data_IF_103154217836
#
_entry.id   IF_103154217836
#
_cell.length_a   1.000
_cell.length_b   1.000
_cell.length_c   1.000
_cell.angle_alpha   90.00
_cell.angle_beta   90.00
_cell.angle_gamma   90.00
#
_symmetry.space_group_name_H-M   'P 1'
#
loop_
_entity.id
_entity.type
_entity.pdbx_description
1 polymer ?
#
# COMPACT_ATOMS: atom_id res chain seq x y z
N UNK A 1 4.11 27.20 -8.80
CA UNK A 1 5.10 26.06 -9.41
C UNK A 1 6.51 27.01 -9.54
N UNK A 2 7.29 26.18 -9.44
CA UNK A 2 8.89 26.69 -10.08
C UNK A 2 8.55 26.69 -11.29
N UNK A 3 9.14 27.62 -11.84
CA UNK A 3 8.88 28.07 -13.85
C UNK A 3 9.32 26.34 -14.37
N UNK A 4 9.09 25.57 -14.93
CA UNK A 4 9.72 24.59 -15.51
C UNK A 4 10.92 25.16 -16.90
N UNK A 5 12.29 24.73 -16.17
CA UNK A 5 12.79 25.02 -17.09
C UNK A 5 13.35 25.07 -18.47
N UNK A 6 13.42 26.22 -19.26
CA UNK A 6 13.21 26.09 -20.92
C UNK A 6 13.25 24.61 -21.42
N UNK A 7 12.51 24.17 -22.11
CA UNK A 7 13.18 23.36 -22.98
C UNK A 7 14.82 23.32 -23.85
N UNK A 8 15.21 22.06 -23.36
CA UNK A 8 16.56 22.24 -23.86
C UNK A 8 17.74 22.80 -23.09
N UNK A 9 17.24 23.27 -21.74
CA UNK A 9 18.03 23.36 -20.34
C UNK A 9 19.04 22.84 -20.66
N UNK A 10 20.41 22.39 -19.84
CA UNK A 10 21.43 21.55 -19.79
C UNK A 10 21.65 22.26 -18.29
N UNK A 11 21.92 21.15 -17.58
CA UNK A 11 22.54 20.74 -16.28
C UNK A 11 23.49 20.07 -16.03
N UNK A 12 24.79 20.49 -15.64
CA UNK A 12 26.13 19.63 -15.44
C UNK A 12 26.11 19.22 -14.13
N UNK A 13 25.97 17.94 -14.13
CA UNK A 13 26.58 17.73 -12.47
C UNK A 13 28.07 17.32 -12.52
N UNK A 14 28.75 17.54 -11.48
CA UNK A 14 30.54 17.62 -11.91
C UNK A 14 30.85 16.87 -10.19
N UNK A 15 32.02 15.73 -11.10
CA UNK A 15 33.12 14.81 -10.01
C UNK A 15 32.35 14.25 -8.75
N UNK A 16 31.05 13.80 -9.25
CA UNK A 16 30.32 12.91 -8.24
C UNK A 16 30.59 11.61 -8.23
N UNK A 17 30.13 11.04 -7.16
CA UNK A 17 30.35 9.08 -7.05
C UNK A 17 29.15 8.64 -7.71
N UNK A 18 29.13 8.37 -9.09
CA UNK A 18 27.96 8.19 -9.84
C UNK A 18 27.67 6.51 -9.37
N UNK A 19 26.21 6.02 -9.10
CA UNK A 19 25.67 4.90 -8.79
C UNK A 19 24.98 4.62 -9.48
N UNK A 20 24.86 3.91 -10.81
CA UNK A 20 23.88 3.86 -12.22
C UNK A 20 22.98 2.96 -11.64
N UNK A 21 22.19 2.33 -10.33
CA UNK A 21 21.56 1.64 -10.36
C UNK A 21 21.31 -0.24 -10.93
N UNK A 22 22.77 -0.02 -11.53
CA UNK A 22 23.08 -1.40 -12.09
C UNK A 22 23.85 -2.79 -11.94
N UNK A 23 24.11 -2.50 -10.16
CA UNK A 23 24.56 -2.90 -9.41
C UNK A 23 25.89 -3.13 -9.35
N UNK A 24 26.62 -2.15 -10.01
CA UNK A 24 27.93 -2.54 -10.66
C UNK A 24 28.52 -1.00 -9.07
N UNK A 25 30.33 -1.67 -8.82
CA UNK A 25 30.55 -0.31 -7.74
C UNK A 25 30.59 1.12 -8.56
N UNK A 26 30.50 2.10 -7.82
CA UNK A 26 30.47 3.47 -8.02
C UNK A 26 32.03 4.20 -8.74
N UNK A 27 31.78 4.70 -9.84
CA UNK A 27 32.60 5.51 -10.56
C UNK A 27 32.68 7.39 -10.09
N UNK A 28 33.82 7.72 -10.56
CA UNK A 28 33.93 9.08 -10.47
C UNK A 28 33.95 9.69 -12.02
N UNK A 29 32.53 10.42 -11.98
CA UNK A 29 32.12 11.03 -13.15
C UNK A 29 31.12 12.37 -13.28
N UNK A 30 30.84 12.94 -14.48
CA UNK A 30 30.01 14.18 -14.64
C UNK A 30 28.70 13.47 -15.31
N UNK A 31 27.64 14.13 -14.63
CA UNK A 31 26.27 13.48 -15.26
C UNK A 31 26.18 14.90 -15.98
N UNK A 32 25.21 14.52 -17.35
CA UNK A 32 24.92 15.54 -18.23
C UNK A 32 23.23 15.74 -18.13
N UNK A 33 22.72 16.64 -17.58
CA UNK A 33 21.28 16.59 -18.42
C UNK A 33 20.36 17.40 -19.28
N UNK A 34 19.70 16.98 -20.12
CA UNK A 34 18.98 18.28 -21.19
C UNK A 34 17.76 18.02 -21.09
N UNK A 35 17.12 18.93 -20.66
CA UNK A 35 15.11 18.54 -20.27
C UNK A 35 15.20 17.57 -18.99
N UNK A 36 14.22 16.62 -19.50
CA UNK A 36 14.19 16.05 -18.73
C UNK A 36 14.85 14.49 -18.89
N UNK A 37 15.89 14.50 -19.75
CA UNK A 37 16.62 13.62 -20.14
C UNK A 37 18.04 13.59 -19.70
N UNK A 38 18.52 12.13 -19.32
CA UNK A 38 19.90 12.27 -19.21
C UNK A 38 20.82 11.91 -20.30
N UNK A 39 21.75 13.26 -20.78
CA UNK A 39 22.01 13.05 -21.91
C UNK A 39 23.24 12.77 -22.13
N UNK A 40 24.26 12.70 -21.18
CA UNK A 40 25.63 11.85 -20.93
C UNK A 40 26.16 11.49 -19.43
N UNK A 41 26.89 10.44 -19.57
CA UNK A 41 27.52 10.23 -18.08
C UNK A 41 29.13 10.01 -18.97
N UNK A 42 29.53 10.71 -18.26
CA UNK A 42 31.77 10.65 -18.97
C UNK A 42 32.50 10.87 -17.31
N UNK A 43 33.38 10.86 -17.60
CA UNK A 43 34.48 10.33 -16.58
C UNK A 43 34.85 11.52 -15.79
N UNK A 44 35.02 11.89 -14.72
CA UNK A 44 35.05 13.34 -13.83
C UNK A 44 35.93 14.03 -14.74
N UNK A 45 35.70 15.29 -14.98
CA UNK A 45 35.84 15.80 -15.72
C UNK A 45 36.03 16.22 -17.27
N UNK A 46 35.64 15.08 -17.68
CA UNK A 46 35.24 14.93 -19.55
C UNK A 46 34.11 15.26 -19.93
N UNK A 47 33.52 15.58 -19.37
CA UNK A 47 32.03 16.19 -20.01
C UNK A 47 32.46 17.65 -20.70
N UNK A 48 31.94 17.51 -21.84
CA UNK A 48 33.11 18.77 -22.94
C UNK A 48 31.27 19.25 -23.07
N UNK A 49 31.11 20.07 -22.53
CA UNK A 49 28.87 20.95 -22.76
C UNK A 49 29.44 21.83 -22.18
N UNK A 50 28.51 22.77 -22.60
CA UNK A 50 28.08 24.11 -22.15
C UNK A 50 27.01 24.40 -21.72
N UNK A 51 27.27 24.37 -19.87
CA UNK A 51 25.71 23.93 -19.30
C UNK A 51 24.98 25.42 -19.13
N UNK A 52 23.84 25.58 -19.19
CA UNK A 52 23.28 26.79 -18.04
C UNK A 52 23.32 27.05 -16.56
N UNK A 53 23.24 26.21 -15.76
CA UNK A 53 23.52 25.57 -14.42
C UNK A 53 24.59 24.04 -14.27
N UNK A 54 25.79 24.70 -13.70
CA UNK A 54 26.35 23.66 -12.77
C UNK A 54 26.41 23.35 -11.83
N UNK A 55 26.23 21.77 -11.29
CA UNK A 55 26.43 21.93 -9.95
C UNK A 55 27.53 20.57 -9.39
N UNK A 56 27.97 21.15 -8.54
CA UNK A 56 29.65 20.57 -7.88
C UNK A 56 29.25 19.83 -7.13
N UNK A 57 29.38 18.25 -7.16
CA UNK A 57 29.02 17.39 -6.55
C UNK A 57 29.95 16.46 -6.23
N UNK A 58 31.10 16.93 -5.55
CA UNK A 58 32.44 16.85 -5.06
C UNK A 58 32.11 16.13 -3.95
N UNK A 59 32.03 14.95 -3.66
CA UNK A 59 32.08 14.45 -2.15
C UNK A 59 31.17 13.68 -1.83
N UNK A 60 30.13 13.86 -2.91
CA UNK A 60 28.28 13.18 -3.26
C UNK A 60 28.28 12.25 -3.99
N UNK A 61 27.19 11.73 -3.92
CA UNK A 61 26.69 10.72 -4.65
C UNK A 61 25.48 11.25 -5.57
N UNK A 62 25.75 10.52 -6.76
CA UNK A 62 24.74 10.93 -8.11
C UNK A 62 24.39 9.44 -8.31
N UNK A 63 23.29 9.46 -8.28
CA UNK A 63 21.82 7.83 -8.73
C UNK A 63 20.82 8.58 -8.49
N UNK A 64 20.36 7.34 -9.67
CA UNK A 64 18.87 7.53 -10.15
C UNK A 64 18.07 7.65 -8.62
N UNK A 65 16.72 8.52 -8.92
CA UNK A 65 15.73 8.42 -7.83
C UNK A 65 15.26 7.57 -7.52
N UNK A 66 15.07 7.30 -5.94
CA UNK A 66 14.51 6.53 -5.39
C UNK A 66 12.96 5.77 -6.18
N UNK A 67 12.63 4.62 -6.57
CA UNK A 67 11.06 4.39 -6.39
C UNK A 67 10.40 3.71 -5.05
N UNK A 68 9.84 4.37 -4.75
CA UNK A 68 8.89 4.27 -3.43
C UNK A 68 7.85 3.08 -4.34
N UNK A 69 8.19 1.81 -4.22
CA UNK A 69 7.11 0.60 -4.75
C UNK A 69 5.64 0.70 -4.04
N UNK A 70 5.65 1.24 -2.92
CA UNK A 70 5.10 1.48 -2.02
C UNK A 70 4.28 2.44 -0.87
N UNK A 71 3.62 3.41 -2.06
CA UNK A 71 3.12 4.03 -1.47
C UNK A 71 1.35 4.81 -1.43
N UNK A 72 1.29 5.32 -0.07
CA UNK A 72 -0.03 5.90 0.15
C UNK A 72 -0.70 7.18 0.14
N UNK A 73 0.20 7.75 -0.64
CA UNK A 73 0.32 9.16 -0.96
C UNK A 73 -1.46 9.70 -1.72
N UNK A 74 -1.97 9.02 -2.04
CA UNK A 74 -3.28 9.26 -3.04
C UNK A 74 -3.99 10.49 -2.29
N UNK A 75 -4.01 10.14 -1.06
CA UNK A 75 -5.30 11.28 0.04
C UNK A 75 -4.15 12.68 0.35
N UNK A 76 -2.81 12.60 0.40
CA UNK A 76 -2.02 13.70 0.78
C UNK A 76 -2.14 14.46 -1.06
N UNK A 77 -1.87 13.42 -2.26
CA UNK A 77 -1.36 14.42 -3.58
C UNK A 77 -3.30 15.39 -3.28
N UNK A 78 -4.06 15.48 -3.09
CA UNK A 78 -5.58 15.79 -3.26
C UNK A 78 -5.48 17.02 -2.46
N UNK A 79 -4.57 17.13 -1.42
CA UNK A 79 -4.57 18.29 -0.54
C UNK A 79 -2.94 19.04 -0.93
N UNK A 80 -1.65 18.16 -0.85
CA UNK A 80 -1.03 18.78 -1.08
C UNK A 80 0.46 17.89 -2.02
N UNK A 81 0.42 18.73 -3.42
CA UNK A 81 0.91 17.47 -4.43
C UNK A 81 2.71 18.48 -4.11
N UNK A 82 3.01 18.54 -3.74
CA UNK A 82 4.46 18.83 -3.24
C UNK A 82 5.22 17.11 -2.97
N UNK A 83 4.49 16.21 -2.00
CA UNK A 83 4.90 15.33 -1.24
C UNK A 83 6.56 15.60 -0.66
N UNK A 84 6.20 16.61 0.13
CA UNK A 84 7.60 17.28 0.79
C UNK A 84 8.27 15.53 1.62
N UNK A 85 7.67 14.67 2.00
CA UNK A 85 7.71 13.92 2.86
C UNK A 85 9.16 12.64 2.07
N UNK A 86 8.14 12.78 0.60
CA UNK A 86 9.35 11.76 -0.15
C UNK A 86 10.29 12.23 -0.99
N UNK A 87 10.23 13.49 -1.49
CA UNK A 87 11.15 14.19 -2.03
C UNK A 87 12.36 14.12 -1.12
N UNK A 88 12.22 14.73 -0.20
CA UNK A 88 13.37 15.25 0.90
C UNK A 88 14.13 13.68 1.44
N UNK A 89 13.34 12.80 0.90
CA UNK A 89 14.08 11.41 1.24
C UNK A 89 14.72 10.63 -0.19
N UNK A 90 14.59 11.70 -1.45
CA UNK A 90 15.44 11.09 -2.66
C UNK A 90 14.44 10.78 -3.94
N UNK A 91 12.75 10.31 -3.01
CA UNK A 91 12.37 9.79 -3.86
C UNK A 91 11.44 10.55 -5.05
N UNK A 92 11.84 10.02 -6.53
CA UNK A 92 11.14 10.85 -7.43
C UNK A 92 10.46 9.78 -8.36
N UNK A 93 9.49 8.47 -7.88
CA UNK A 93 8.64 7.76 -8.29
C UNK A 93 7.85 7.01 -6.97
N UNK A 94 6.25 7.31 -7.05
CA UNK A 94 5.50 6.48 -6.24
C UNK A 94 4.91 5.88 -7.23
N UNK A 95 4.65 4.09 -6.15
CA UNK A 95 3.72 3.63 -6.83
C UNK A 95 2.51 3.27 -5.95
N UNK A 96 1.38 3.30 -5.96
CA UNK A 96 0.13 3.28 -5.45
C UNK A 96 -0.78 2.07 -5.49
N UNK A 97 -1.85 1.70 -4.85
CA UNK A 97 -2.75 1.34 -5.12
C UNK A 97 -2.84 -0.13 -4.01
N UNK A 98 -2.17 -0.32 -2.99
CA UNK A 98 -2.19 -1.34 -1.88
C UNK A 98 -3.97 -1.22 -1.11
N UNK A 99 -4.56 -2.53 -1.20
CA UNK A 99 -5.93 -2.28 -1.19
C UNK A 99 -7.12 -1.51 -1.65
N UNK A 100 -6.28 -0.27 -2.32
CA UNK A 100 -7.86 0.66 -2.55
C UNK A 100 -7.57 1.52 -3.41
N UNK A 101 -8.18 1.92 -4.20
CA UNK A 101 -7.91 3.56 -5.10
C UNK A 101 -8.94 3.85 -5.33
N UNK A 102 -9.05 5.46 -5.62
CA UNK A 102 -10.37 6.15 -5.64
C UNK A 102 -11.36 6.12 -6.91
N UNK A 103 -10.39 5.35 -8.29
CA UNK A 103 -11.08 4.97 -9.34
C UNK A 103 -10.99 3.45 -9.79
N UNK A 104 -12.35 2.85 -10.63
CA UNK A 104 -13.07 3.51 -11.03
C UNK A 104 -14.06 3.42 -10.31
N UNK A 105 -15.00 4.58 -9.95
CA UNK A 105 -16.38 4.86 -9.32
C UNK A 105 -17.38 3.86 -10.17
N UNK A 106 -18.17 3.64 -9.00
CA UNK A 106 -19.61 2.43 -9.99
C UNK A 106 -19.58 0.88 -9.23
N UNK A 107 -20.48 0.52 -9.98
CA UNK A 107 -20.72 -1.04 -9.07
C UNK A 107 -21.23 -0.69 -8.28
N UNK A 108 -21.08 -1.74 -7.35
CA UNK A 108 -21.38 -1.83 -6.06
C UNK A 108 -21.06 -0.51 -4.97
N UNK A 109 -19.58 0.16 -5.29
CA UNK A 109 -18.96 1.07 -4.59
C UNK A 109 -19.76 2.57 -4.30
N UNK A 110 -20.41 2.64 -3.18
CA UNK A 110 -21.51 3.90 -2.70
C UNK A 110 -20.56 5.02 -2.89
N UNK A 111 -19.25 4.90 -1.67
CA UNK A 111 -18.15 5.89 -1.23
C UNK A 111 -17.03 5.71 -1.87
N UNK A 112 -16.59 5.97 -2.71
CA UNK A 112 -15.10 5.88 -3.55
C UNK A 112 -14.30 6.05 -2.30
N UNK A 113 -14.34 6.96 -1.21
CA UNK A 113 -13.28 6.84 0.01
C UNK A 113 -13.77 6.73 1.28
N UNK A 114 -14.46 5.87 1.21
CA UNK A 114 -14.94 5.08 2.46
C UNK A 114 -13.24 4.20 3.01
N UNK A 115 -13.15 3.73 2.16
CA UNK A 115 -11.62 3.39 2.39
C UNK A 115 -10.29 3.81 2.41
N UNK A 116 -10.84 5.34 2.34
CA UNK A 116 -9.79 6.78 2.67
C UNK A 116 -9.00 6.75 4.24
N UNK A 117 -7.71 6.36 4.52
CA UNK A 117 -6.99 6.48 5.24
C UNK A 117 -5.54 7.33 4.95
N UNK A 118 -5.17 8.65 5.12
CA UNK A 118 -6.26 9.49 6.30
C UNK A 118 -7.43 9.67 5.30
N UNK A 119 -8.41 10.42 6.48
CA UNK A 119 -9.62 11.05 6.03
C UNK A 119 -8.79 12.45 5.15
N UNK A 120 -9.45 12.46 4.07
CA UNK A 120 -9.35 13.88 3.47
C UNK A 120 -9.27 15.00 4.38
N UNK A 121 -8.38 16.15 4.03
CA UNK A 121 -8.94 17.10 5.18
C UNK A 121 -9.76 17.89 3.72
N UNK A 122 -10.82 19.46 4.34
CA UNK A 122 -11.18 19.90 3.39
C UNK A 122 -13.51 19.59 3.05
N UNK A 123 -13.50 19.51 1.90
CA UNK A 123 -15.29 19.59 2.02
C UNK A 123 -15.34 18.04 1.57
N UNK A 124 -15.78 17.69 2.18
CA UNK A 124 -15.99 15.69 1.57
C UNK A 124 -17.15 15.30 0.51
N UNK A 125 -17.97 16.66 0.02
CA UNK A 125 -18.85 16.53 -0.86
C UNK A 125 -18.29 16.58 -1.84
N UNK A 126 -17.08 18.03 -2.39
CA UNK A 126 -16.51 18.24 -3.56
C UNK A 126 -15.71 16.76 -3.76
N UNK A 127 -14.92 16.42 -3.08
CA UNK A 127 -14.02 15.61 -3.11
C UNK A 127 -14.74 13.85 -3.35
N UNK A 128 -15.95 13.45 -2.71
CA UNK A 128 -16.41 12.64 -3.57
C UNK A 128 -17.26 12.78 -5.08
N UNK A 129 -18.19 14.27 -5.03
CA UNK A 129 -18.61 14.61 -6.58
C UNK A 129 -17.40 14.16 -7.17
N UNK A 130 -15.96 14.90 -7.13
CA UNK A 130 -15.03 14.79 -7.78
C UNK A 130 -14.71 13.10 -8.23
N UNK A 131 -14.41 12.11 -7.02
CA UNK A 131 -14.57 10.75 -7.36
C UNK A 131 -15.66 10.25 -8.22
N UNK A 132 -16.62 10.58 -7.85
CA UNK A 132 -17.69 9.67 -9.28
C UNK A 132 -17.81 10.17 -10.67
N UNK A 133 -16.39 11.55 -10.65
CA UNK A 133 -16.48 11.53 -12.12
C UNK A 133 -15.56 11.06 -12.54
N UNK A 134 -14.86 10.12 -11.98
CA UNK A 134 -13.64 8.84 -12.32
C UNK A 134 -14.32 7.45 -12.01
N UNK A 135 -14.60 7.26 -13.82
CA UNK A 135 -15.56 6.57 -13.89
C UNK A 135 -14.38 5.48 -14.47
N UNK A 136 -12.88 5.46 -15.21
CA UNK A 136 -12.76 5.04 -15.50
C UNK A 136 -10.83 5.12 -14.44
N UNK A 137 -10.35 3.99 -14.73
CA UNK A 137 -9.00 3.47 -13.95
C UNK A 137 -8.05 4.95 -13.98
N UNK A 138 -7.77 5.04 -15.26
CA UNK A 138 -7.01 6.31 -16.14
C UNK A 138 -7.57 7.89 -15.48
N UNK A 139 -8.72 7.79 -15.27
CA UNK A 139 -9.04 9.25 -14.82
C UNK A 139 -9.11 10.30 -13.63
N UNK A 140 -8.31 9.03 -12.52
CA UNK A 140 -7.73 9.98 -11.65
C UNK A 140 -6.27 10.30 -11.52
N UNK A 141 -5.66 9.12 -12.37
CA UNK A 141 -4.17 9.45 -13.00
C UNK A 141 -4.13 10.85 -13.43
N UNK A 142 -4.79 10.84 -14.50
CA UNK A 142 -4.81 12.34 -15.70
C UNK A 142 -5.47 13.55 -15.13
N UNK A 143 -6.05 13.08 -14.01
CA UNK A 143 -6.61 14.67 -12.80
C UNK A 143 -4.53 14.68 -12.13
N UNK A 144 -4.32 13.88 -11.43
CA UNK A 144 -3.06 14.05 -11.24
C UNK A 144 -2.03 14.62 -12.23
N UNK A 145 -1.49 14.75 -13.34
CA UNK A 145 -1.12 14.83 -14.12
C UNK A 145 -1.73 16.71 -14.64
N UNK A 146 -3.07 16.75 -14.86
CA UNK A 146 -3.50 17.87 -15.24
C UNK A 146 -2.91 18.86 -13.71
N UNK A 147 -3.31 18.62 -12.62
CA UNK A 147 -2.97 19.33 -11.43
C UNK A 147 -1.85 19.63 -11.13
N UNK A 148 -0.89 18.69 -11.57
CA UNK A 148 0.89 18.51 -11.29
C UNK A 148 1.24 18.15 -9.75
N UNK A 149 2.02 16.93 -10.23
CA UNK A 149 2.95 16.68 -8.86
C UNK A 149 4.01 16.72 -9.07
N UNK A 150 4.96 16.55 -8.01
CA UNK A 150 6.37 16.88 -7.48
C UNK A 150 7.10 15.45 -8.12
N UNK A 151 6.74 14.34 -7.81
CA UNK A 151 7.03 13.06 -8.24
C UNK A 151 6.22 12.37 -9.48
N UNK A 152 7.05 11.36 -10.15
CA UNK A 152 6.10 10.51 -11.12
C UNK A 152 5.07 9.62 -10.20
N UNK A 153 4.19 9.46 -10.72
CA UNK A 153 3.29 8.36 -10.33
C UNK A 153 2.89 7.39 -11.08
N UNK A 154 2.57 6.31 -10.63
CA UNK A 154 2.09 5.33 -11.21
C UNK A 154 1.35 4.13 -9.93
N UNK A 155 0.54 3.26 -10.44
CA UNK A 155 -0.57 2.45 -9.51
C UNK A 155 -0.92 1.50 -10.04
N UNK A 156 -1.05 0.20 -8.96
CA UNK A 156 -1.73 -0.69 -9.02
C UNK A 156 -3.58 -0.45 -9.01
N UNK A 157 -4.74 -1.48 -9.43
CA UNK A 157 -6.17 -1.27 -9.07
C UNK A 157 -5.89 -1.82 -7.96
N UNK A 158 -6.83 -1.37 -7.05
CA UNK A 158 -6.45 -1.55 -5.72
C UNK A 158 -7.91 -3.25 -5.71
N UNK A 159 -7.49 -3.91 -5.03
CA UNK A 159 -7.75 -5.46 -4.59
C UNK A 159 -9.46 -5.11 -4.24
N UNK A 160 -9.44 -4.64 -3.23
CA UNK A 160 -10.35 -4.09 -2.56
C UNK A 160 -11.65 -3.29 -3.27
N UNK A 161 -10.81 -2.66 -4.01
CA UNK A 161 -11.94 -1.43 -4.88
C UNK A 161 -12.67 -2.47 -6.19
N UNK A 162 -11.62 -3.78 -6.77
CA UNK A 162 -12.67 -4.43 -7.21
C UNK A 162 -13.61 -5.64 -6.75
N UNK A 163 -13.02 -6.07 -5.82
CA UNK A 163 -14.19 -6.41 -5.36
C UNK A 163 -14.93 -6.06 -4.66
N UNK A 164 -14.78 -4.67 -3.98
CA UNK A 164 -16.36 -3.75 -3.70
C UNK A 164 -17.00 -3.44 -5.14
N UNK A 165 -16.57 -3.38 -5.94
CA UNK A 165 -17.10 -3.27 -7.31
C UNK A 165 -18.35 -3.98 -7.75
N UNK A 166 -17.86 -5.39 -8.12
CA UNK A 166 -18.46 -6.34 -7.79
C UNK A 166 -19.85 -7.25 -6.84
N UNK A 167 -18.53 -7.06 -5.65
CA UNK A 167 -19.86 -8.14 -4.65
C UNK A 167 -19.96 -6.90 -3.35
N UNK A 168 -19.20 -5.71 -3.55
CA UNK A 168 -19.28 -5.10 -1.95
C UNK A 168 -18.82 -5.89 -0.98
N UNK A 169 -19.11 -5.23 -0.05
CA UNK A 169 -18.33 -5.89 1.81
C UNK A 169 -19.04 -7.46 2.15
N UNK A 170 -19.71 -7.90 1.12
CA UNK A 170 -20.10 -9.28 1.90
C UNK A 170 -19.40 -10.35 1.61
N UNK A 171 -19.48 -11.21 2.61
CA UNK A 171 -18.32 -12.28 2.89
C UNK A 171 -19.20 -13.34 1.97
N UNK A 172 -17.70 -14.42 1.92
CA UNK A 172 -17.88 -15.65 1.12
C UNK A 172 -17.67 -15.51 -0.15
N UNK A 173 -17.26 -16.16 -0.47
CA UNK A 173 -17.11 -16.52 -2.36
C UNK A 173 -17.77 -15.49 -3.37
N UNK A 174 -17.34 -14.59 -4.24
CA UNK A 174 -18.31 -14.38 -5.38
C UNK A 174 -18.89 -15.34 -6.27
N UNK A 175 -20.00 -15.05 -6.74
CA UNK A 175 -20.90 -15.48 -7.55
C UNK A 175 -20.27 -15.43 -8.72
N UNK A 176 -20.56 -16.45 -10.17
CA UNK A 176 -19.95 -15.83 -11.31
C UNK A 176 -20.00 -15.12 -11.67
N UNK A 177 -21.18 -14.11 -11.52
CA UNK A 177 -21.62 -12.97 -12.37
C UNK A 177 -20.92 -11.94 -11.46
N UNK A 178 -20.58 -12.19 -10.59
CA UNK A 178 -20.22 -10.95 -9.51
C UNK A 178 -18.53 -11.14 -9.94
N UNK A 179 -17.48 -12.24 -10.35
CA UNK A 179 -16.54 -12.87 -10.55
C UNK A 179 -16.35 -12.09 -12.35
N UNK A 180 -17.09 -12.48 -12.81
CA UNK A 180 -17.11 -11.75 -14.36
C UNK A 180 -17.43 -10.09 -14.53
N UNK A 181 -18.46 -10.07 -13.44
CA UNK A 181 -18.21 -8.30 -13.28
C UNK A 181 -16.79 -7.72 -12.52
N UNK A 182 -16.07 -8.12 -11.55
CA UNK A 182 -15.00 -8.17 -11.12
C UNK A 182 -13.71 -8.00 -12.07
N UNK A 183 -13.47 -9.05 -13.10
CA UNK A 183 -12.64 -9.45 -14.46
C UNK A 183 -13.04 -8.27 -14.70
N UNK A 184 -14.16 -7.79 -15.42
CA UNK A 184 -14.31 -7.16 -16.68
C UNK A 184 -13.97 -5.92 -16.47
N UNK A 185 -14.09 -5.31 -14.97
CA UNK A 185 -13.96 -4.21 -14.47
C UNK A 185 -12.28 -4.24 -14.53
N UNK A 186 -11.66 -5.01 -14.08
CA UNK A 186 -10.01 -5.01 -13.80
C UNK A 186 -9.37 -5.29 -15.24
N UNK A 187 -10.16 -6.17 -16.20
CA UNK A 187 -9.74 -5.62 -17.35
C UNK A 187 -9.15 -4.19 -18.41
N UNK A 188 -10.51 -3.65 -17.83
CA UNK A 188 -10.70 -2.00 -18.36
C UNK A 188 -9.67 -1.43 -17.28
N UNK A 189 -8.95 -1.52 -16.20
CA UNK A 189 -8.50 -0.91 -15.40
C UNK A 189 -6.81 -0.93 -16.28
N UNK A 190 -6.72 -2.77 -16.30
CA UNK A 190 -5.63 -2.67 -17.02
C UNK A 190 -4.90 -1.90 -18.51
N UNK A 191 -5.94 -1.85 -18.98
CA UNK A 191 -6.17 -1.21 -20.47
C UNK A 191 -5.56 0.30 -19.95
N UNK A 192 -6.47 0.69 -19.04
CA UNK A 192 -6.16 2.30 -18.31
C UNK A 192 -5.06 2.76 -18.46
N UNK A 193 -3.91 1.50 -17.95
CA UNK A 193 -2.60 1.94 -17.50
C UNK A 193 -2.64 1.38 -15.82
N UNK A 194 -3.27 0.64 -15.01
CA UNK A 194 -3.05 -0.20 -14.01
C UNK A 194 -1.57 -1.27 -14.28
N UNK A 195 -1.15 -1.02 -13.14
CA UNK A 195 0.56 -2.18 -13.62
C UNK A 195 -0.15 -3.76 -13.11
N UNK A 196 -1.49 -3.92 -12.44
CA UNK A 196 -1.66 -4.89 -12.00
C UNK A 196 -2.76 -4.56 -10.86
N UNK A 197 -2.95 -6.01 -10.40
CA UNK A 197 -4.08 -5.62 -8.97
C UNK A 197 -3.16 -6.08 -7.74
N UNK A 198 -3.41 -4.88 -6.98
CA UNK A 198 -2.79 -5.14 -5.80
C UNK A 198 -3.76 -5.53 -4.05
N UNK A 199 -3.60 -6.68 -3.77
CA UNK A 199 -4.40 -6.81 -2.91
C UNK A 199 -4.00 -6.37 -1.09
N UNK A 200 -4.94 -6.99 -0.30
CA UNK A 200 -4.53 -6.51 1.41
C UNK A 200 -5.34 -7.61 1.69
N UNK A 201 -5.19 -8.58 2.03
CA UNK A 201 -5.85 -10.07 1.91
C UNK A 201 -5.97 -10.26 3.79
N UNK A 202 -5.46 -9.24 4.57
CA UNK A 202 -5.56 -9.36 6.25
C UNK A 202 -6.69 -8.51 6.07
N UNK A 203 -7.25 -7.25 5.25
CA UNK A 203 -8.45 -6.33 5.53
C UNK A 203 -9.58 -6.37 4.88
N UNK A 204 -10.87 -6.33 5.69
CA UNK A 204 -12.13 -6.02 4.52
C UNK A 204 -11.73 -5.29 3.60
N UNK A 205 -12.22 -5.74 2.33
CA UNK A 205 -13.05 -6.87 2.15
C UNK A 205 -11.93 -7.80 1.35
N UNK A 206 -10.97 -7.33 1.14
CA UNK A 206 -9.83 -8.44 0.53
C UNK A 206 -9.58 -10.05 1.44
N UNK A 207 -9.62 -10.20 3.25
CA UNK A 207 -9.85 -11.46 3.71
C UNK A 207 -11.12 -11.57 3.24
N UNK A 208 -12.12 -11.65 2.35
CA UNK A 208 -13.16 -12.57 2.35
C UNK A 208 -12.89 -13.31 0.70
N UNK A 209 -12.09 -12.90 0.37
CA UNK A 209 -11.78 -13.05 -1.23
C UNK A 209 -11.26 -14.97 -1.11
N UNK A 210 -11.56 -15.67 -1.53
CA UNK A 210 -10.89 -17.17 -1.85
C UNK A 210 -9.82 -17.13 -2.69
N UNK A 211 -9.03 -18.10 -2.42
CA UNK A 211 -7.53 -18.19 -3.52
C UNK A 211 -8.03 -18.72 -4.34
N UNK A 212 -9.18 -19.26 -4.76
CA UNK A 212 -10.00 -19.55 -6.59
C UNK A 212 -10.51 -18.20 -6.71
N UNK A 213 -10.87 -17.23 -6.20
CA UNK A 213 -11.07 -15.69 -6.32
C UNK A 213 -9.84 -15.13 -6.78
N UNK A 214 -9.05 -15.28 -6.25
CA UNK A 214 -7.69 -14.40 -6.61
C UNK A 214 -7.11 -15.22 -7.63
N UNK A 215 -7.03 -16.45 -7.92
CA UNK A 215 -6.61 -16.86 -9.31
C UNK A 215 -7.34 -16.39 -10.31
N UNK A 216 -8.52 -16.38 -10.19
CA UNK A 216 -9.39 -15.85 -11.69
C UNK A 216 -8.95 -14.46 -12.49
N UNK A 217 -8.62 -13.47 -10.97
CA UNK A 217 -8.35 -12.50 -11.37
C UNK A 217 -7.31 -11.74 -12.16
N UNK A 218 -5.82 -12.57 -11.03
CA UNK A 218 -4.40 -12.71 -11.66
C UNK A 218 -4.42 -13.60 -12.89
N UNK A 219 -5.47 -14.34 -13.16
CA UNK A 219 -5.50 -14.95 -14.94
C UNK A 219 -5.56 -13.57 -15.81
N UNK A 220 -6.28 -13.07 -15.25
CA UNK A 220 -6.55 -11.61 -16.05
C UNK A 220 -5.51 -11.11 -16.52
N UNK A 221 -4.74 -10.44 -15.09
CA UNK A 221 -3.50 -9.56 -14.95
C UNK A 221 -2.31 -10.47 -15.90
N UNK A 222 -1.93 -11.51 -15.76
CA UNK A 222 -1.12 -12.31 -16.38
C UNK A 222 -1.49 -11.75 -17.94
N UNK A 223 -2.60 -12.21 -18.93
CA UNK A 223 -3.06 -11.76 -19.84
C UNK A 223 -3.12 -10.78 -20.38
N UNK A 224 -2.89 -9.43 -19.46
CA UNK A 224 -1.93 -8.19 -20.04
C UNK A 224 -0.76 -7.99 -19.44
N UNK A 225 -0.30 -8.81 -19.08
CA UNK A 225 1.32 -8.44 -18.93
C UNK A 225 1.42 -7.93 -17.18
N UNK A 226 0.43 -7.67 -16.56
CA UNK A 226 0.75 -7.16 -15.12
C UNK A 226 1.58 -7.40 -13.98
N UNK A 227 1.66 -7.06 -12.86
CA UNK A 227 2.07 -7.98 -11.66
C UNK A 227 0.87 -8.01 -10.67
N UNK A 228 0.78 -8.81 -9.65
CA UNK A 228 0.12 -8.89 -8.90
C UNK A 228 1.05 -8.68 -7.54
N UNK A 229 0.23 -8.20 -6.77
CA UNK A 229 0.77 -7.39 -5.32
C UNK A 229 -0.11 -8.06 -3.98
N UNK A 230 0.53 -8.45 -3.35
CA UNK A 230 -0.03 -8.65 -2.03
C UNK A 230 0.43 -8.40 -0.85
N UNK A 231 0.26 -7.82 0.04
CA UNK A 231 -0.28 -7.93 1.65
C UNK A 231 -0.89 -9.14 2.27
N UNK A 232 -0.15 -10.34 2.46
CA UNK A 232 -0.32 -11.12 2.89
C UNK A 232 -1.72 -11.68 3.30
N UNK A 233 -2.37 -12.54 3.39
CA UNK A 233 -3.39 -13.14 4.40
C UNK A 233 -3.14 -13.24 5.63
N UNK A 234 -1.99 -13.36 6.12
CA UNK A 234 -1.64 -13.53 7.62
C UNK A 234 0.39 -13.08 7.62
N UNK A 235 0.43 -12.27 8.45
CA UNK A 235 1.77 -11.98 8.33
C UNK A 235 2.27 -12.52 10.11
N UNK A 236 1.46 -12.96 11.10
CA UNK A 236 1.30 -13.75 11.95
C UNK A 236 1.50 -15.23 12.07
N UNK A 237 0.02 -15.72 12.33
CA UNK A 237 0.37 -16.87 13.00
C UNK A 237 0.13 -17.84 11.78
N UNK A 238 0.02 -17.84 10.76
CA UNK A 238 -0.43 -18.21 9.34
C UNK A 238 0.38 -17.55 8.04
N UNK A 239 1.67 -16.63 8.69
CA UNK A 239 2.34 -16.32 7.83
C UNK A 239 3.17 -17.21 6.97
N UNK A 240 3.24 -18.65 7.20
CA UNK A 240 3.67 -19.64 6.01
C UNK A 240 2.87 -19.75 4.97
N UNK A 241 1.47 -19.70 5.55
CA UNK A 241 0.38 -20.45 4.44
C UNK A 241 0.03 -18.99 3.84
N UNK A 242 0.22 -17.74 3.98
CA UNK A 242 -0.29 -16.69 3.23
C UNK A 242 1.20 -16.56 2.58
N UNK A 243 2.37 -17.05 2.80
CA UNK A 243 3.09 -16.91 1.66
C UNK A 243 2.71 -18.15 0.41
N UNK A 244 2.89 -19.26 1.69
CA UNK A 244 2.37 -20.36 0.16
C UNK A 244 1.46 -20.31 -0.79
N UNK A 245 -0.27 -19.27 -0.31
CA UNK A 245 -0.47 -19.33 -1.18
C UNK A 245 -0.63 -18.00 -2.25
N UNK A 246 0.54 -17.04 -1.74
CA UNK A 246 0.73 -16.49 -2.96
C UNK A 246 2.18 -16.64 -3.95
N UNK A 247 2.38 -17.50 -3.43
CA UNK A 247 3.62 -18.39 -4.34
C UNK A 247 2.22 -19.48 -5.48
N UNK A 248 1.06 -19.98 -4.64
CA UNK A 248 0.44 -20.52 -5.13
C UNK A 248 -0.58 -20.36 -6.66
N UNK A 249 -0.81 -18.83 -6.37
CA UNK A 249 -1.63 -17.94 -7.02
C UNK A 249 -0.73 -17.89 -8.46
N UNK A 250 1.05 -16.88 -7.89
CA UNK A 250 1.91 -17.16 -8.82
C UNK A 250 1.77 -18.13 -9.93
N UNK A 251 2.04 -19.30 -9.45
CA UNK A 251 2.60 -20.73 -10.03
C UNK A 251 1.19 -21.27 -10.96
N UNK A 252 0.18 -21.10 -10.61
CA UNK A 252 -1.30 -21.40 -11.17
C UNK A 252 -1.54 -20.53 -12.30
N UNK A 253 -1.25 -19.30 -12.55
CA UNK A 253 -1.33 -18.18 -13.22
C UNK A 253 -0.48 -17.51 -14.04
N UNK A 254 1.15 -17.71 -13.97
CA UNK A 254 2.21 -17.16 -14.42
C UNK A 254 2.14 -15.40 -14.21
N UNK A 255 1.72 -14.75 -13.38
CA UNK A 255 1.50 -13.27 -13.12
C UNK A 255 2.54 -13.40 -12.64
N UNK A 256 3.79 -12.25 -12.18
CA UNK A 256 4.73 -12.19 -11.81
C UNK A 256 4.11 -11.62 -10.39
N UNK A 257 4.57 -11.73 -8.89
CA UNK A 257 4.24 -11.41 -7.87
C UNK A 257 4.88 -10.70 -7.11
N UNK A 258 4.83 -9.57 -6.18
CA UNK A 258 5.38 -8.65 -5.14
C UNK A 258 4.30 -8.99 -3.94
N UNK A 259 5.37 -9.82 -2.94
CA UNK A 259 5.02 -9.74 -1.77
C UNK A 259 5.33 -8.39 -1.08
N UNK A 260 4.81 -7.60 -0.94
CA UNK A 260 4.34 -6.12 0.02
C UNK A 260 4.99 -6.24 1.62
N UNK A 261 5.64 -5.25 2.54
CA UNK A 261 6.12 -5.06 3.14
C UNK A 261 6.42 -6.80 4.03
N UNK A 262 7.13 -7.20 3.58
CA UNK A 262 7.21 -8.51 4.16
C UNK A 262 7.82 -8.89 5.47
N UNK A 263 7.04 -9.29 6.70
CA UNK A 263 7.28 -9.20 7.86
C UNK A 263 6.75 -10.92 8.99
N UNK A 264 7.28 -10.79 9.66
CA UNK A 264 6.63 -11.81 10.77
C UNK A 264 6.34 -11.09 11.67
N UNK A 265 4.86 -10.42 12.05
CA UNK A 265 4.56 -9.97 13.00
C UNK A 265 4.18 -10.73 14.12
N UNK A 266 4.60 -10.28 15.68
CA UNK A 266 4.20 -10.91 16.73
C UNK A 266 5.61 -12.07 16.96
N UNK A 267 6.16 -11.45 18.10
CA UNK A 267 6.86 -12.55 18.82
C UNK A 267 7.24 -13.96 18.61
N UNK A 268 5.92 -14.65 18.71
CA UNK A 268 5.75 -15.90 18.98
C UNK A 268 6.49 -16.58 16.82
N UNK A 269 6.72 -15.90 16.34
CA UNK A 269 6.27 -15.68 14.58
C UNK A 269 7.94 -15.25 14.07
N UNK A 270 8.69 -14.45 14.98
CA UNK A 270 9.88 -14.11 14.13
C UNK A 270 10.68 -14.96 13.67
N UNK A 271 10.71 -16.60 14.51
CA UNK A 271 11.41 -17.88 14.04
C UNK A 271 11.20 -18.09 12.47
N UNK A 272 10.17 -17.54 11.68
CA UNK A 272 9.20 -18.49 10.89
C UNK A 272 10.38 -17.93 9.26
N UNK A 273 10.46 -16.44 9.83
CA UNK A 273 11.24 -15.70 8.61
C UNK A 273 12.47 -16.51 7.44
N UNK A 274 13.20 -17.24 8.04
CA UNK A 274 13.85 -17.89 7.37
C UNK A 274 13.47 -18.83 6.59
N UNK A 275 12.36 -19.75 6.82
CA UNK A 275 11.63 -20.51 6.11
C UNK A 275 10.74 -19.85 5.13
N UNK A 276 10.07 -18.62 5.56
CA UNK A 276 9.44 -17.53 4.34
C UNK A 276 10.72 -17.34 2.96
N UNK A 277 12.02 -16.87 3.86
CA UNK A 277 12.40 -16.96 2.69
C UNK A 277 13.35 -18.13 1.76
N UNK A 278 12.98 -18.91 2.41
CA UNK A 278 13.49 -20.43 1.82
C UNK A 278 12.30 -20.91 0.96
N UNK A 279 11.55 -20.63 0.91
CA UNK A 279 10.32 -20.93 0.44
C UNK A 279 10.34 -19.77 -0.98
N UNK A 280 10.53 -18.30 -1.01
CA UNK A 280 10.37 -17.29 -2.21
C UNK A 280 11.43 -18.45 -2.88
N UNK A 281 12.93 -18.24 -2.12
CA UNK A 281 13.93 -18.48 -3.30
C UNK A 281 13.93 -20.43 -4.01
N UNK A 282 13.21 -20.81 -3.23
CA UNK A 282 12.70 -22.47 -4.09
C UNK A 282 11.82 -22.19 -5.07
N UNK A 283 10.51 -20.73 -4.86
CA UNK A 283 9.67 -20.73 -6.02
C UNK A 283 10.52 -20.29 -6.92
N UNK A 284 11.30 -18.87 -6.83
CA UNK A 284 12.47 -18.37 -7.98
C UNK A 284 13.13 -19.66 -8.77
N UNK A 285 13.87 -20.63 -7.91
CA UNK A 285 14.20 -21.70 -8.53
C UNK A 285 13.66 -22.86 -10.05
N UNK A 286 12.31 -22.73 -9.12
CA UNK A 286 11.12 -23.40 -10.38
C UNK A 286 10.77 -22.17 -11.52
N UNK A 287 11.18 -20.75 -11.41
CA UNK A 287 11.05 -20.21 -12.36
C UNK A 287 9.87 -19.26 -11.91
N UNK A 288 9.42 -19.61 -10.85
CA UNK A 288 7.96 -18.91 -10.26
C UNK A 288 8.35 -17.41 -10.09
N UNK A 289 8.09 -16.01 -10.54
CA UNK A 289 8.17 -14.65 -10.27
C UNK A 289 7.64 -14.38 -9.39
N UNK A 290 8.37 -14.03 -8.00
CA UNK A 290 7.80 -13.80 -6.78
C UNK A 290 9.11 -13.10 -6.25
N UNK A 291 8.87 -11.52 -6.14
CA UNK A 291 9.52 -10.41 -5.13
C UNK A 291 8.61 -10.29 -3.88
N UNK A 292 9.79 -9.57 -3.24
CA UNK A 292 9.10 -9.01 -1.81
C UNK A 292 9.89 -7.59 -1.75
N UNK A 293 9.40 -6.89 -0.65
CA UNK A 293 9.75 -5.63 -0.57
C UNK A 293 9.71 -5.91 1.35
N UNK A 294 10.56 -4.42 1.49
CA UNK A 294 10.06 -4.09 3.31
C UNK A 294 10.70 -2.57 3.63
N UNK A 295 10.23 -1.95 4.72
CA UNK A 295 10.33 -0.82 4.90
C UNK A 295 11.34 -1.18 6.40
N UNK A 296 12.35 -0.13 6.38
CA UNK A 296 13.04 -0.66 7.60
C UNK A 296 13.24 0.07 9.07
N UNK A 297 12.01 -0.52 9.30
CA UNK A 297 11.48 -0.12 10.93
C UNK A 297 10.66 -1.19 11.54
N UNK A 298 10.79 -1.91 13.00
CA UNK A 298 10.27 -3.25 13.66
C UNK A 298 8.98 -2.40 14.32
N UNK A 299 8.07 -1.21 13.93
CA UNK A 299 6.77 -1.00 13.75
C UNK A 299 6.22 -0.88 13.00
N UNK A 300 5.04 -1.69 12.70
CA UNK A 300 4.02 -1.26 11.45
C UNK A 300 2.71 0.20 11.82
N UNK A 301 2.62 0.44 10.76
CA UNK A 301 1.11 1.08 11.05
C UNK A 301 0.01 1.38 10.03
N UNK A 302 -1.14 1.14 10.51
CA UNK A 302 -2.55 0.40 10.15
C UNK A 302 -3.70 1.26 10.73
N UNK A 303 -5.09 1.32 10.23
CA UNK A 303 -5.76 1.86 11.22
C UNK A 303 -6.22 1.07 12.23
N UNK A 304 -6.65 1.58 13.25
CA UNK A 304 -6.97 1.18 14.92
C UNK A 304 -8.29 -0.20 14.56
N UNK A 305 -9.63 -0.42 13.44
CA UNK A 305 -10.50 -1.32 12.68
C UNK A 305 -9.19 -2.73 12.70
N UNK A 306 -8.30 -2.88 12.00
CA UNK A 306 -7.57 -3.66 12.14
C UNK A 306 -7.38 -4.63 13.76
N UNK A 307 -7.74 -3.76 14.38
CA UNK A 307 -7.68 -4.80 16.01
C UNK A 307 -8.83 -5.67 16.36
N UNK A 308 -9.87 -5.05 15.66
CA UNK A 308 -11.07 -6.05 15.64
C UNK A 308 -11.39 -6.79 14.87
N UNK A 309 -12.29 -7.80 14.80
CA UNK A 309 -12.19 -9.22 13.90
C UNK A 309 -12.74 -8.54 12.95
N UNK A 310 -12.49 -9.09 11.17
CA UNK A 310 -12.88 -8.76 10.02
C UNK A 310 -14.56 -8.68 9.92
N UNK A 311 -14.73 -9.89 10.14
CA UNK A 311 -16.63 -9.92 9.99
C UNK A 311 -17.44 -9.09 10.75
N UNK A 312 -16.73 -8.13 11.60
CA UNK A 312 -17.70 -7.01 11.58
C UNK A 312 -17.82 -5.68 10.97
N UNK A 313 -17.35 -5.88 10.13
CA UNK A 313 -17.13 -4.88 8.48
C UNK A 313 -18.23 -5.43 7.49
N UNK A 314 -18.42 -6.94 7.86
CA UNK A 314 -19.18 -7.27 7.15
C UNK A 314 -20.72 -6.46 6.74
N UNK A 315 -20.81 -6.15 5.09
CA UNK A 315 -22.16 -5.65 4.48
C UNK A 315 -21.94 -4.47 5.08
N UNK A 316 -20.95 -3.74 5.71
CA UNK A 316 -20.74 -2.08 5.91
C UNK A 316 -21.05 -1.65 7.13
N UNK A 317 -21.61 -2.62 8.07
CA UNK A 317 -22.44 -3.07 9.49
C UNK A 317 -21.35 -2.29 10.58
N UNK A 318 -20.21 -1.99 10.35
CA UNK A 318 -18.94 -1.57 11.30
C UNK A 318 -19.76 -1.16 12.54
N UNK A 319 -19.79 0.25 12.26
CA UNK A 319 -20.13 0.99 13.49
C UNK A 319 -21.87 1.13 13.95
N UNK A 320 -22.71 -0.38 13.24
CA UNK A 320 -24.10 -0.23 13.63
C UNK A 320 -23.36 -1.69 14.64
N UNK A 321 -22.59 -2.70 13.86
CA UNK A 321 -22.29 -3.64 15.19
C UNK A 321 -21.60 -2.86 16.23
N UNK A 322 -20.42 -2.69 16.45
CA UNK A 322 -20.58 -1.64 17.91
C UNK A 322 -21.65 -1.07 18.88
N UNK A 323 -22.26 -0.21 17.97
CA UNK A 323 -23.56 0.11 18.98
C UNK A 323 -23.84 -0.89 19.51
N UNK A 324 -24.39 -2.46 18.78
CA UNK A 324 -25.43 -3.27 19.39
C UNK A 324 -24.82 -4.36 20.50
N UNK A 325 -25.50 -4.34 21.39
CA UNK A 325 -24.50 -4.56 22.50
C UNK A 325 -24.41 -6.03 22.54
N UNK A 326 -24.90 -6.98 22.09
CA UNK A 326 -24.68 -8.59 21.95
C UNK A 326 -23.80 -8.38 20.52
N UNK A 327 -23.60 -7.80 19.74
CA UNK A 327 -22.64 -8.22 18.80
C UNK A 327 -21.59 -7.57 19.17
N UNK A 328 -21.39 -6.41 19.74
CA UNK A 328 -20.16 -6.06 20.47
C UNK A 328 -19.47 -6.34 21.71
N UNK A 329 -20.61 -7.34 22.37
CA UNK A 329 -19.84 -8.55 23.18
C UNK A 329 -19.22 -9.92 22.72
N UNK A 330 -19.83 -9.97 21.71
CA UNK A 330 -19.09 -11.23 20.23
C UNK A 330 -17.87 -10.51 19.78
N UNK A 331 -18.05 -9.71 19.76
CA UNK A 331 -16.18 -8.31 19.14
C UNK A 331 -15.43 -8.68 20.38
N UNK A 332 -15.76 -8.28 21.50
CA UNK A 332 -15.09 -7.84 23.46
C UNK A 332 -14.42 -9.80 23.03
N UNK A 333 -15.25 -10.69 23.09
CA UNK A 333 -14.74 -12.09 22.90
C UNK A 333 -14.27 -12.46 22.10
N UNK A 334 -13.72 -12.23 20.78
CA UNK A 334 -13.46 -12.30 19.76
C UNK A 334 -11.83 -11.90 20.09
N UNK A 335 -11.57 -10.62 20.48
CA UNK A 335 -10.73 -9.88 20.61
C UNK A 335 -9.87 -10.59 21.22
N UNK A 336 -10.63 -11.02 22.62
CA UNK A 336 -9.67 -11.71 23.79
C UNK A 336 -9.23 -13.12 23.88
N UNK A 337 -10.16 -13.81 22.96
CA UNK A 337 -9.63 -15.19 22.25
C UNK A 337 -9.99 -15.28 21.02
N UNK A 338 -8.85 -15.02 20.64
CA UNK A 338 -8.40 -14.42 19.03
C UNK A 338 -8.22 -16.03 19.20
N UNK A 339 -9.05 -16.68 17.89
CA UNK A 339 -8.58 -17.81 16.72
C UNK A 339 -7.92 -17.47 15.71
N UNK A 340 -7.15 -18.40 15.14
CA UNK A 340 -5.84 -18.71 14.40
C UNK A 340 -6.24 -18.05 13.01
N UNK A 341 -7.63 -17.80 12.74
CA UNK A 341 -8.26 -17.90 11.32
C UNK A 341 -8.10 -16.07 10.87
N UNK A 342 -7.95 -15.53 11.84
CA UNK A 342 -7.81 -13.88 11.54
C UNK A 342 -6.59 -13.21 12.46
N UNK A 343 -6.18 -11.67 12.12
CA UNK A 343 -4.94 -11.36 12.46
C UNK A 343 -5.50 -10.00 13.48
N UNK A 344 -5.28 -10.78 14.91
CA UNK A 344 -5.24 -9.83 15.91
C UNK A 344 -4.09 -8.84 16.32
N UNK A 345 -4.03 -7.88 15.30
CA UNK A 345 -2.75 -6.65 15.46
C UNK A 345 -2.94 -6.38 17.03
N UNK A 346 -3.78 -5.81 17.49
CA UNK A 346 -3.80 -5.11 18.75
C UNK A 346 -3.44 -6.12 20.08
N UNK A 347 -3.67 -7.76 20.06
CA UNK A 347 -3.31 -8.76 20.46
C UNK A 347 -1.49 -8.92 20.55
N UNK A 348 -1.35 -8.76 19.39
CA UNK A 348 0.04 -9.36 19.43
C UNK A 348 1.16 -8.07 19.85
N UNK A 349 0.70 -6.77 19.35
CA UNK A 349 1.35 -5.49 20.18
C UNK A 349 1.16 -5.42 21.50
N UNK A 350 -0.44 -5.92 21.90
CA UNK A 350 -0.40 -5.36 23.50
C UNK A 350 -0.95 -3.91 23.43
N UNK A 351 -1.66 -3.55 24.38
CA UNK A 351 -1.81 -1.93 24.34
C UNK A 351 -1.12 -1.41 24.93
N UNK A 352 -0.25 -1.49 25.16
CA UNK A 352 0.84 -0.83 25.94
C UNK A 352 1.88 -0.59 24.11
N UNK A 353 1.82 -1.26 22.95
CA UNK A 353 1.90 -1.81 22.06
C UNK A 353 1.57 -0.92 20.61
N UNK A 354 0.38 -0.63 20.88
CA UNK A 354 -0.83 0.61 20.21
C UNK A 354 0.01 1.57 20.22
N UNK A 355 0.56 2.63 19.37
CA UNK A 355 0.33 3.94 19.48
C UNK A 355 -0.85 4.83 18.94
N UNK A 356 -1.17 5.25 19.35
CA UNK A 356 -2.58 6.53 18.36
C UNK A 356 -1.44 7.77 17.45
N UNK A 357 -1.35 7.63 16.40
CA UNK A 357 -0.32 8.17 15.35
C UNK A 357 -1.37 8.96 14.63
N UNK A 358 -2.82 9.03 14.44
CA UNK A 358 -3.34 9.76 13.88
C UNK A 358 -4.74 9.98 14.30
N UNK A 359 -4.90 10.96 14.44
CA UNK A 359 -6.37 11.22 15.28
C UNK A 359 -6.87 12.59 14.58
N UNK A 360 -8.14 12.97 14.29
CA UNK A 360 -8.95 13.53 13.04
C UNK A 360 -9.86 14.56 13.98
N UNK A 361 -10.01 13.89 15.38
CA UNK A 361 -11.11 14.96 16.42
C UNK A 361 -9.88 16.01 17.38
N UNK A 362 -10.00 16.92 16.97
CA UNK A 362 -9.40 18.10 18.07
C UNK A 362 -9.35 17.68 19.67
N UNK A 363 -11.04 16.92 20.16
CA UNK A 363 -10.86 17.10 21.51
C UNK A 363 -10.02 15.26 21.58
N UNK A 364 -9.94 15.14 20.75
CA UNK A 364 -8.49 13.47 20.89
C UNK A 364 -7.02 13.63 20.86
N UNK A 365 -6.97 15.43 20.25
CA UNK A 365 -5.41 15.48 20.37
C UNK A 365 -4.69 15.62 21.07
N UNK A 366 -4.78 15.55 22.83
CA UNK A 366 -4.39 15.01 23.69
C UNK A 366 -3.78 13.50 23.84
N UNK A 367 -4.47 12.88 23.01
CA UNK A 367 -4.36 11.06 22.94
C UNK A 367 -2.64 10.74 21.66
N UNK A 368 -2.76 11.87 20.93
CA UNK A 368 -1.51 11.99 19.88
C UNK A 368 -0.06 11.37 20.47
N UNK A 369 -0.03 9.97 19.94
CA UNK A 369 1.04 9.73 20.14
C UNK A 369 1.35 9.11 21.64
N UNK A 370 0.56 8.82 22.24
CA UNK A 370 0.31 8.19 23.49
C UNK A 370 -0.41 6.57 22.94
N UNK A 371 0.33 5.61 23.93
CA UNK A 371 -0.10 4.13 24.00
C UNK A 371 -1.60 3.94 23.88
N UNK A 372 -2.37 2.66 23.32
CA UNK A 372 -3.75 2.16 23.91
C UNK A 372 -4.03 2.41 25.61
N UNK A 373 -2.86 1.64 26.19
CA UNK A 373 -3.35 1.43 27.94
C UNK A 373 -3.18 2.95 28.18
N UNK A 374 -2.39 3.66 28.02
CA UNK A 374 -2.26 4.82 28.34
C UNK A 374 -3.41 5.67 28.45
N UNK A 375 -4.20 5.45 27.39
CA UNK A 375 -5.36 6.39 26.94
C UNK A 375 -7.02 5.61 27.60
N UNK A 376 -6.87 4.01 27.60
CA UNK A 376 -7.86 3.32 28.70
C UNK A 376 -7.70 3.79 29.85
N UNK A 377 -6.76 3.41 30.78
CA UNK A 377 -6.41 4.41 31.59
C UNK A 377 -7.12 5.78 31.85
N UNK A 378 -6.99 6.87 31.10
CA UNK A 378 -7.34 8.31 31.28
C UNK A 378 -9.26 8.21 31.29
N UNK A 379 -9.04 7.04 30.38
CA UNK A 379 -11.09 7.36 30.61
C UNK A 379 -11.35 6.42 31.00
N UNK A 380 -10.69 6.14 31.96
CA UNK A 380 -11.24 4.63 33.01
C UNK A 380 -12.05 3.57 32.36
N UNK A 381 -11.10 3.39 31.41
CA UNK A 381 -11.13 1.80 30.47
C UNK A 381 -10.94 0.73 31.62
N UNK A 382 -11.79 -0.36 31.64
CA UNK A 382 -11.37 -2.14 32.06
C UNK A 382 -9.80 -2.11 31.69
N UNK A 383 -8.62 -2.17 32.48
CA UNK A 383 -7.36 -2.52 31.96
C UNK A 383 -7.19 -4.32 31.45
N UNK A 384 -8.83 -4.80 31.09
CA UNK A 384 -8.30 -6.23 31.27
C UNK A 384 -8.22 -7.13 29.79
N UNK A 385 -6.89 -6.40 29.23
CA UNK A 385 -6.52 -7.17 27.52
C UNK A 385 -5.35 -8.23 28.73
N UNK A 386 -5.01 -7.92 29.91
CA UNK A 386 -3.93 -8.68 30.45
C UNK A 386 -4.12 -9.99 31.73
N UNK A 387 -5.26 -9.68 32.06
CA UNK A 387 -5.59 -10.63 33.07
C UNK A 387 -6.67 -11.92 32.83
N UNK A 388 -6.12 -13.04 32.74
CA UNK A 388 -6.99 -14.07 33.04
C UNK A 388 -8.13 -13.52 34.93
N UNK A 389 -8.98 -13.35 34.14
CA UNK A 389 -10.38 -13.01 35.36
C UNK A 389 -11.27 -12.03 35.15
N UNK A 390 -12.22 -13.35 34.53
CA UNK A 390 -13.71 -12.26 34.52
C UNK A 390 -14.32 -11.42 35.32
N UNK A 391 -14.40 -10.11 34.93
CA UNK A 391 -15.22 -9.30 35.63
C UNK A 391 -15.87 -7.91 34.64
N UNK A 392 -17.00 -8.22 34.24
CA UNK A 392 -18.14 -7.41 33.62
C UNK A 392 -17.80 -6.53 32.53
#
# INVERSE_FOLDING_TARGET
MPERKPAGSTTLITGARVIDGTGNPWFYGDVVLTGDTIAAIAPAGRAAVSAAETVDATGLVVCPGFIDIQSHSIVPFLTDRRSLSKITQGVTTEIMGEAWTPSPSGGRIDDPFRESWPHIPGDQDTWRELAHSWTRFGDWLEWLEHEGVSVNVGSFIGGGTVREWGKGLALGDATPDELASMSGMLAAAMEDGAFGIATALIYPPGCYASTGELVALCEGVAAHRGVHITHLRSEESRLLEGSDEAIDIARRTGVATEIYHLKAAGKPNWDKMPEVIRRIDAARAEGIDVTADMYPYEAAGTGLASCLPPWAEADGKFWENLRDPDTRARIRRAMLEPASDWENLGASAGPEGVILAGLQRPEHEAYLGRSLANVAADRGGDRDLSSQGGGE
#
